data_IF_592688178152
#
_entry.id   IF_592688178152
#
_cell.length_a   1.000
_cell.length_b   1.000
_cell.length_c   1.000
_cell.angle_alpha   90.00
_cell.angle_beta   90.00
_cell.angle_gamma   90.00
#
_symmetry.space_group_name_H-M   'P 1'
#
loop_
_entity.id
_entity.type
_entity.pdbx_description
1 polymer ?
#
# COMPACT_ATOMS: atom_id res chain seq x y z
N UNK A 1 -1.55 -2.17 7.58
CA UNK A 1 -2.13 -2.98 6.49
C UNK A 1 -1.62 -4.08 6.68
N UNK A 2 -2.02 -5.25 6.31
CA UNK A 2 -1.25 -6.35 6.28
C UNK A 2 -1.26 -7.19 8.40
N UNK A 3 -1.86 -6.57 8.79
CA UNK A 3 -2.12 -7.30 10.53
C UNK A 3 -0.65 -7.10 11.12
N UNK A 4 -0.98 -8.18 11.38
CA UNK A 4 0.94 -8.78 11.85
C UNK A 4 1.58 -8.86 11.04
N UNK A 5 1.23 -9.15 10.17
CA UNK A 5 2.58 -9.73 9.17
C UNK A 5 3.05 -8.10 8.72
N UNK A 6 2.55 -6.77 8.34
CA UNK A 6 2.58 -5.55 8.14
C UNK A 6 2.89 -5.63 6.56
N UNK A 7 3.62 -4.89 6.10
CA UNK A 7 3.79 -4.44 4.60
C UNK A 7 5.23 -5.04 3.98
N UNK A 8 4.44 -6.25 3.90
CA UNK A 8 6.10 -7.07 3.35
C UNK A 8 6.27 -7.67 1.26
N UNK A 9 7.58 -8.00 1.26
CA UNK A 9 7.02 -9.13 0.41
C UNK A 9 7.13 -10.32 0.52
N UNK A 10 7.43 -10.39 1.70
CA UNK A 10 7.89 -11.91 2.06
C UNK A 10 6.24 -12.47 2.42
N UNK A 11 6.36 -14.60 2.15
CA UNK A 11 5.26 -14.97 3.04
C UNK A 11 3.69 -14.89 2.04
N UNK A 12 3.54 -13.87 1.31
CA UNK A 12 2.48 -14.13 0.00
C UNK A 12 1.06 -13.19 0.74
N UNK A 13 1.75 -12.37 1.38
CA UNK A 13 0.30 -11.69 2.03
C UNK A 13 -0.65 -11.15 1.07
N UNK A 14 -1.74 -11.91 1.48
CA UNK A 14 -3.03 -11.43 0.64
C UNK A 14 -3.61 -10.01 0.94
N UNK A 15 -2.95 -8.73 0.16
CA UNK A 15 -2.95 -7.57 0.87
C UNK A 15 -4.92 -7.09 0.45
N UNK A 16 -4.94 -7.46 -0.85
CA UNK A 16 -6.44 -7.66 -1.39
C UNK A 16 -7.80 -8.17 -0.39
N UNK A 17 -7.73 -9.15 0.12
CA UNK A 17 -8.67 -9.68 0.96
C UNK A 17 -8.44 -9.26 2.07
N UNK A 18 -7.13 -8.68 2.58
CA UNK A 18 -6.76 -7.91 4.25
C UNK A 18 -7.74 -6.46 3.91
N UNK A 19 -7.62 -5.48 2.72
CA UNK A 19 -8.65 -4.52 2.25
C UNK A 19 -9.98 -4.81 2.59
N UNK A 20 -10.20 -5.48 2.06
CA UNK A 20 -11.77 -5.59 1.20
C UNK A 20 -12.63 -7.07 2.55
N UNK A 21 -11.88 -7.27 3.94
CA UNK A 21 -11.98 -7.24 5.10
C UNK A 21 -12.33 -6.50 6.24
N UNK A 22 -12.07 -5.01 5.79
CA UNK A 22 -12.32 -4.10 6.75
C UNK A 22 -12.96 -2.75 6.23
N UNK A 23 -13.64 -2.01 6.51
CA UNK A 23 -14.41 -0.59 6.63
C UNK A 23 -13.62 0.39 6.59
N UNK A 24 -13.37 0.83 5.69
CA UNK A 24 -12.81 2.29 6.15
C UNK A 24 -13.71 3.74 5.30
N UNK A 25 -13.36 4.95 6.25
CA UNK A 25 -14.27 5.92 6.40
C UNK A 25 -13.62 6.90 6.20
N UNK A 26 -14.13 8.18 5.63
CA UNK A 26 -13.25 9.84 5.51
C UNK A 26 -12.62 9.73 6.86
N UNK A 27 -11.47 9.92 6.98
CA UNK A 27 -10.86 10.49 8.43
C UNK A 27 -9.91 9.13 9.21
N UNK A 28 -10.15 7.94 8.35
CA UNK A 28 -9.54 6.74 9.52
C UNK A 28 -7.89 7.26 8.71
N UNK A 29 -7.25 6.60 9.68
CA UNK A 29 -5.43 6.57 9.24
C UNK A 29 -5.41 5.11 9.53
N UNK A 30 -4.54 4.79 7.84
CA UNK A 30 -3.99 3.43 7.62
C UNK A 30 -2.41 3.53 8.24
N UNK A 31 -1.89 2.61 8.60
CA UNK A 31 -0.48 2.14 8.90
C UNK A 31 0.30 1.46 8.14
N UNK A 32 1.31 1.54 7.51
CA UNK A 32 2.66 0.71 6.93
C UNK A 32 3.50 1.02 7.88
N UNK A 33 4.22 -0.43 8.18
CA UNK A 33 4.68 -0.83 8.75
C UNK A 33 5.83 -1.56 8.29
N UNK A 34 7.17 -1.48 8.52
CA UNK A 34 8.25 -2.21 7.21
C UNK A 34 9.34 -2.45 7.41
N UNK A 35 10.18 -2.86 6.94
CA UNK A 35 11.40 -2.33 7.34
C UNK A 35 12.20 -1.74 5.71
N UNK A 36 12.35 -0.59 6.15
CA UNK A 36 12.98 0.38 4.80
C UNK A 36 14.06 0.05 4.37
N UNK A 37 14.93 -0.87 4.60
CA UNK A 37 15.68 -0.89 3.82
C UNK A 37 15.39 -1.92 2.16
N UNK A 38 14.27 -2.58 2.59
CA UNK A 38 13.84 -3.51 1.77
C UNK A 38 12.46 -3.05 0.72
N UNK A 39 12.00 -2.22 1.56
CA UNK A 39 10.26 -1.81 0.88
C UNK A 39 10.01 -0.28 1.32
N UNK A 40 9.44 0.57 0.39
CA UNK A 40 8.80 1.29 0.50
C UNK A 40 7.34 1.47 0.27
N UNK A 41 6.29 2.81 0.90
CA UNK A 41 5.83 2.55 0.04
C UNK A 41 5.00 4.19 -0.86
N UNK A 42 4.72 3.37 -1.88
CA UNK A 42 4.31 4.29 -2.84
C UNK A 42 2.74 4.55 -3.24
N UNK A 43 1.82 6.09 -2.95
CA UNK A 43 0.69 6.41 -3.66
C UNK A 43 0.89 6.50 -4.97
N UNK A 44 -0.27 6.16 -5.65
CA UNK A 44 -0.29 6.02 -7.36
C UNK A 44 -1.70 5.90 -7.85
N UNK A 45 -1.88 6.11 -8.80
CA UNK A 45 -2.89 5.94 -9.84
C UNK A 45 -3.37 4.98 -10.00
N UNK A 46 -4.45 4.59 -10.56
CA UNK A 46 -5.18 2.96 -10.55
C UNK A 46 -4.44 2.43 -11.64
N UNK A 47 -4.19 2.91 -12.92
CA UNK A 47 -3.23 2.42 -13.76
C UNK A 47 -1.85 2.10 -13.74
N UNK A 48 -1.32 2.95 -12.63
CA UNK A 48 0.36 2.92 -12.14
C UNK A 48 -0.11 1.70 -11.49
N UNK A 49 -1.21 1.13 -10.47
CA UNK A 49 -1.12 0.57 -9.27
C UNK A 49 -1.08 -0.81 -10.73
N UNK A 50 -1.92 -0.99 -11.61
CA UNK A 50 -2.50 -2.48 -12.20
C UNK A 50 -1.15 -2.65 -12.99
N UNK A 51 -0.31 -1.84 -13.60
CA UNK A 51 0.86 -2.45 -14.24
C UNK A 51 1.95 -1.99 -13.56
N UNK A 52 1.57 -2.10 -12.09
CA UNK A 52 2.85 -1.70 -11.58
C UNK A 52 3.77 -0.64 -11.56
N UNK A 53 3.61 0.22 -12.66
CA UNK A 53 4.38 1.40 -12.53
C UNK A 53 4.73 2.13 -11.77
N UNK A 54 6.14 2.48 -11.38
CA UNK A 54 6.67 3.51 -10.00
C UNK A 54 7.43 4.31 -10.70
N UNK A 55 6.90 4.70 -11.73
CA UNK A 55 8.07 5.74 -12.73
C UNK A 55 7.67 7.19 -11.95
N UNK A 56 6.41 7.39 -11.92
CA UNK A 56 5.60 8.61 -11.69
C UNK A 56 4.39 8.73 -10.22
N UNK A 57 4.96 8.38 -8.74
CA UNK A 57 4.23 8.40 -8.07
C UNK A 57 3.54 9.40 -8.06
N UNK A 58 2.24 9.13 -7.00
CA UNK A 58 1.80 10.69 -6.39
C UNK A 58 2.57 10.70 -5.03
N UNK A 59 2.95 9.89 -3.92
CA UNK A 59 3.78 10.34 -3.34
C UNK A 59 4.47 9.19 -2.72
N UNK A 60 5.73 8.93 -2.09
CA UNK A 60 6.39 7.57 -1.53
C UNK A 60 6.26 8.47 -0.15
N UNK A 61 6.75 7.04 0.62
CA UNK A 61 7.10 7.04 2.01
C UNK A 61 7.75 6.36 2.29
N UNK A 62 8.79 6.55 3.32
CA UNK A 62 10.13 5.58 3.53
C UNK A 62 10.15 5.36 5.07
N UNK A 63 9.41 6.14 6.27
CA UNK A 63 10.18 6.32 7.44
C UNK A 63 10.04 4.63 8.10
N UNK A 64 9.85 3.68 7.49
CA UNK A 64 9.67 2.26 8.31
C UNK A 64 8.22 2.05 9.09
N UNK A 65 7.20 3.56 9.04
CA UNK A 65 6.08 3.02 10.18
C UNK A 65 5.35 4.72 9.91
N UNK A 66 4.53 4.50 8.55
CA UNK A 66 3.94 5.75 7.82
C UNK A 66 2.24 6.28 8.10
N UNK A 67 2.18 6.97 8.66
CA UNK A 67 0.89 6.88 8.97
C UNK A 67 -0.17 8.02 7.72
N UNK A 68 -0.83 7.42 7.34
CA UNK A 68 -1.84 7.94 6.08
C UNK A 68 -2.93 8.00 6.59
N UNK A 69 -3.64 9.04 6.60
CA UNK A 69 -4.93 9.26 6.78
C UNK A 69 -5.53 9.66 5.41
N UNK A 70 -7.02 8.91 5.32
CA UNK A 70 -7.64 8.75 3.98
C UNK A 70 -8.62 10.09 4.05
N UNK A 71 -8.48 11.30 3.78
CA UNK A 71 -9.00 12.33 3.94
C UNK A 71 -10.19 12.73 2.50
N UNK A 72 -10.26 11.76 1.61
CA UNK A 72 -11.76 12.01 0.77
C UNK A 72 -12.02 10.09 0.64
N UNK A 73 -13.68 10.22 0.52
CA UNK A 73 -14.50 9.05 -0.50
C UNK A 73 -13.05 8.01 -1.97
N UNK A 74 -13.33 7.62 -2.24
CA UNK A 74 -12.92 6.78 -3.47
C UNK A 74 -11.74 6.18 -3.11
N UNK A 75 -11.14 5.90 -4.21
CA UNK A 75 -9.81 4.38 -3.98
C UNK A 75 -8.45 5.31 -4.05
N UNK A 76 -7.84 4.72 -2.89
CA UNK A 76 -6.43 4.96 -2.55
C UNK A 76 -5.56 3.57 -2.95
N UNK A 77 -4.45 3.76 -3.60
CA UNK A 77 -3.76 2.50 -3.88
C UNK A 77 -2.40 3.11 -4.06
N UNK A 78 -1.74 1.98 -2.72
CA UNK A 78 -0.63 1.97 -2.79
C UNK A 78 0.25 0.76 -3.28
N UNK A 79 1.69 0.70 -3.91
CA UNK A 79 2.56 -0.30 -4.00
C UNK A 79 4.11 0.03 -3.53
N UNK A 80 4.54 -1.19 -3.12
CA UNK A 80 6.00 -1.29 -2.73
C UNK A 80 6.61 -0.97 -4.14
N UNK A 81 7.41 0.03 -4.53
CA UNK A 81 8.60 0.56 -5.51
C UNK A 81 9.83 -0.36 -5.87
N UNK A 82 10.27 -1.40 -5.02
CA UNK A 82 11.29 -2.22 -5.04
C UNK A 82 11.03 -3.38 -5.50
N UNK A 83 11.78 -3.39 -7.07
CA UNK A 83 11.92 -4.46 -7.98
C UNK A 83 11.47 -5.59 -7.79
N UNK A 84 9.97 -6.12 -7.95
CA UNK A 84 9.62 -7.34 -8.47
C UNK A 84 8.26 -7.32 -6.79
N UNK A 85 8.43 -6.30 -6.12
CA UNK A 85 7.75 -6.59 -5.00
C UNK A 85 6.02 -6.16 -5.38
N UNK A 86 6.18 -4.99 -6.57
CA UNK A 86 4.52 -4.72 -6.47
C UNK A 86 3.88 -6.31 -7.65
N UNK A 87 4.95 -6.17 -8.21
CA UNK A 87 4.32 -7.49 -9.47
C UNK A 87 4.44 -8.58 -8.13
N UNK A 88 4.55 -9.68 -7.37
CA UNK A 88 4.51 -10.24 -6.17
C UNK A 88 3.16 -9.90 -5.57
N UNK A 89 2.47 -9.05 -5.63
CA UNK A 89 1.23 -8.76 -4.96
C UNK A 89 1.86 -7.70 -3.92
N UNK A 90 2.98 -6.95 -3.44
CA UNK A 90 3.32 -6.10 -2.52
C UNK A 90 2.33 -5.08 -3.29
N UNK A 91 0.76 -5.17 -3.21
CA UNK A 91 -0.04 -3.75 -3.68
C UNK A 91 -1.60 -3.81 -2.63
N UNK A 92 -1.80 -2.78 -2.84
CA UNK A 92 -3.19 -2.95 -2.20
C UNK A 92 -3.96 -1.74 -2.47
N UNK A 93 -5.16 -2.17 -2.48
CA UNK A 93 -6.67 -0.85 -2.96
C UNK A 93 -7.06 -0.76 -1.72
N UNK A 94 -7.49 0.76 -1.26
CA UNK A 94 -7.98 0.70 -0.11
C UNK A 94 -8.94 1.70 -0.88
N UNK A 95 -10.86 1.14 -0.49
CA UNK A 95 -12.00 1.90 -0.68
C UNK A 95 -12.65 2.12 -0.10
N UNK A 96 -12.62 3.72 0.52
CA UNK A 96 -13.17 4.63 1.38
C UNK A 96 -14.79 5.58 1.17
#
# INVERSE_FOLDING_TARGET
VGDSAGWTGIGHVNYHKCAVSMKFHVGDTIFFEYNKQHQNVMRVKHQQFDSCNTTSPITIYTSSYDKITLNRSGHYYFICGFPQHCDNGQKVNIKV
#
